data_IF_758302677440
#
_entry.id   IF_758302677440
#
_cell.length_a   1.000
_cell.length_b   1.000
_cell.length_c   1.000
_cell.angle_alpha   90.00
_cell.angle_beta   90.00
_cell.angle_gamma   90.00
#
_symmetry.space_group_name_H-M   'P 1'
#
loop_
_entity.id
_entity.type
_entity.pdbx_description
1 polymer ?
#
# COMPACT_ATOMS: atom_id res chain seq x y z
N UNK A 1 -9.04 -21.60 -6.90
CA UNK A 1 -9.96 -21.21 -7.85
C UNK A 1 -11.01 -20.69 -6.94
N UNK A 2 -12.04 -19.63 -7.16
CA UNK A 2 -13.18 -19.59 -6.48
C UNK A 2 -14.44 -20.51 -7.37
N UNK A 3 -15.45 -21.03 -6.78
CA UNK A 3 -16.66 -21.52 -7.22
C UNK A 3 -17.86 -21.37 -6.16
N UNK A 4 -18.99 -21.03 -7.20
CA UNK A 4 -20.63 -20.74 -7.09
C UNK A 4 -20.57 -22.22 -7.15
N UNK A 5 -21.34 -22.57 -6.40
CA UNK A 5 -22.46 -23.21 -6.30
C UNK A 5 -23.90 -23.48 -6.07
N UNK A 6 -24.96 -24.05 -6.50
CA UNK A 6 -25.88 -23.49 -6.26
C UNK A 6 -27.22 -22.64 -7.61
N UNK A 7 -28.65 -22.46 -7.60
CA UNK A 7 -29.35 -21.95 -7.85
C UNK A 7 -29.04 -20.30 -8.66
N UNK A 8 -30.04 -19.45 -9.30
CA UNK A 8 -29.43 -18.37 -8.76
C UNK A 8 -30.50 -17.61 -7.32
N UNK A 9 -29.90 -16.83 -7.29
CA UNK A 9 -30.00 -16.03 -5.85
C UNK A 9 -29.05 -14.91 -5.76
N UNK A 10 -29.43 -13.92 -4.63
CA UNK A 10 -28.88 -12.53 -4.10
C UNK A 10 -27.29 -12.57 -4.31
N UNK A 11 -26.59 -13.68 -3.57
CA UNK A 11 -25.32 -14.66 -3.68
C UNK A 11 -24.93 -14.69 -5.35
N UNK A 12 -25.34 -15.07 -5.76
CA UNK A 12 -25.36 -15.39 -7.44
C UNK A 12 -24.45 -13.92 -7.73
N UNK A 13 -25.80 -12.65 -7.35
CA UNK A 13 -25.83 -12.02 -8.05
C UNK A 13 -24.64 -11.07 -7.37
N UNK A 14 -24.49 -10.99 -6.22
CA UNK A 14 -23.09 -10.57 -5.42
C UNK A 14 -21.75 -11.11 -6.06
N UNK A 15 -21.71 -12.84 -6.55
CA UNK A 15 -20.88 -13.49 -6.75
C UNK A 15 -20.41 -13.17 -8.08
N UNK A 16 -21.08 -13.09 -9.23
CA UNK A 16 -20.73 -12.66 -10.25
C UNK A 16 -20.35 -10.51 -10.70
N UNK A 17 -21.24 -9.80 -9.61
CA UNK A 17 -20.10 -8.23 -9.71
C UNK A 17 -19.23 -8.59 -9.22
N UNK A 18 -18.49 -9.34 -8.12
CA UNK A 18 -17.34 -9.84 -7.45
C UNK A 18 -16.54 -10.49 -8.44
N UNK A 19 -16.77 -11.01 -8.98
CA UNK A 19 -16.29 -11.86 -10.45
C UNK A 19 -15.46 -10.73 -11.43
N UNK A 20 -16.54 -9.86 -11.94
CA UNK A 20 -16.28 -8.84 -13.23
C UNK A 20 -15.26 -7.92 -12.83
N UNK A 21 -15.12 -7.74 -11.38
CA UNK A 21 -14.11 -6.91 -10.92
C UNK A 21 -13.02 -7.67 -10.65
N UNK A 22 -12.73 -8.46 -9.98
CA UNK A 22 -11.58 -9.64 -10.05
C UNK A 22 -10.84 -10.42 -10.91
N UNK A 23 -11.68 -11.13 -11.91
CA UNK A 23 -11.49 -11.54 -13.27
C UNK A 23 -9.74 -11.89 -13.57
N UNK A 24 -9.48 -10.72 -13.57
CA UNK A 24 -7.99 -10.16 -14.02
C UNK A 24 -6.74 -11.07 -12.81
N UNK A 25 -7.63 -11.27 -11.82
CA UNK A 25 -6.59 -11.13 -10.65
C UNK A 25 -6.67 -13.01 -10.01
N UNK A 26 -7.73 -13.65 -10.40
CA UNK A 26 -8.47 -15.19 -10.06
C UNK A 26 -9.68 -15.54 -10.67
N UNK A 27 -9.36 -16.92 -11.21
CA UNK A 27 -10.35 -17.92 -11.85
C UNK A 27 -11.73 -17.55 -10.99
N UNK A 28 -13.01 -17.89 -11.52
CA UNK A 28 -14.15 -17.69 -10.97
C UNK A 28 -14.73 -18.71 -11.99
N UNK A 29 -15.56 -19.61 -11.01
CA UNK A 29 -16.72 -20.77 -11.76
C UNK A 29 -18.07 -20.70 -11.16
N UNK A 30 -19.03 -21.07 -12.12
CA UNK A 30 -20.20 -21.43 -11.12
C UNK A 30 -20.63 -22.54 -11.21
N UNK A 31 -21.10 -23.50 -11.11
CA UNK A 31 -21.59 -25.06 -11.16
C UNK A 31 -22.52 -25.55 -10.16
N UNK A 32 -23.25 -26.66 -10.99
CA UNK A 32 -23.88 -27.50 -9.96
C UNK A 32 -23.12 -28.53 -8.67
N UNK A 33 -24.04 -29.23 -7.64
CA UNK A 33 -23.40 -29.82 -6.75
C UNK A 33 -22.46 -30.65 -7.37
N UNK A 34 -23.55 -31.45 -8.24
CA UNK A 34 -22.98 -32.69 -9.05
C UNK A 34 -21.56 -32.44 -9.82
N UNK A 35 -20.66 -31.64 -9.96
CA UNK A 35 -19.39 -30.98 -10.38
C UNK A 35 -18.73 -31.27 -8.78
N UNK A 36 -18.85 -31.28 -7.67
CA UNK A 36 -18.40 -31.39 -6.66
C UNK A 36 -17.55 -32.33 -6.46
N UNK A 37 -16.18 -32.56 -5.80
CA UNK A 37 -16.11 -33.42 -5.74
C UNK A 37 -16.60 -34.60 -4.50
N UNK A 38 -16.53 -35.73 -4.20
CA UNK A 38 -17.04 -36.98 -3.37
C UNK A 38 -16.90 -36.29 -1.83
N UNK A 39 -15.67 -35.93 -1.48
CA UNK A 39 -14.97 -35.45 -0.14
C UNK A 39 -15.70 -33.87 -0.19
N UNK A 40 -16.05 -33.03 -1.18
CA UNK A 40 -16.39 -31.53 -0.91
C UNK A 40 -18.22 -31.81 -0.07
N UNK A 41 -18.00 -31.50 1.57
CA UNK A 41 -19.36 -31.29 2.00
C UNK A 41 -19.74 -29.67 1.87
N UNK A 42 -20.92 -29.15 1.65
CA UNK A 42 -21.22 -27.80 1.83
C UNK A 42 -22.46 -27.80 2.55
N UNK A 43 -22.27 -27.17 4.05
CA UNK A 43 -23.29 -27.14 4.41
C UNK A 43 -24.91 -26.39 4.19
N UNK A 44 -24.60 -25.75 3.51
CA UNK A 44 -26.28 -25.40 2.74
C UNK A 44 -25.84 -24.62 1.36
N UNK A 45 -26.95 -24.27 0.14
CA UNK A 45 -26.93 -23.94 -0.92
C UNK A 45 -27.92 -22.85 -0.81
N UNK A 46 -27.37 -21.71 -1.69
CA UNK A 46 -26.26 -21.61 -2.46
C UNK A 46 -24.92 -21.39 -1.67
N UNK A 47 -23.85 -21.35 -2.17
CA UNK A 47 -22.25 -21.24 -1.67
C UNK A 47 -21.24 -21.13 -2.47
N UNK A 48 -20.81 -20.38 -2.10
CA UNK A 48 -19.26 -19.99 -2.64
C UNK A 48 -18.44 -20.51 -1.81
N UNK A 49 -17.03 -21.32 -2.30
CA UNK A 49 -15.79 -21.57 -2.13
C UNK A 49 -14.99 -21.51 -2.78
N UNK A 50 -13.64 -21.62 -2.13
CA UNK A 50 -12.18 -21.30 -2.61
C UNK A 50 -11.71 -22.69 -2.37
N UNK A 51 -10.78 -23.33 -3.67
CA UNK A 51 -10.31 -24.51 -3.98
C UNK A 51 -9.02 -24.23 -3.61
N UNK A 52 -7.80 -24.21 -2.79
CA UNK A 52 -6.31 -23.47 -2.77
C UNK A 52 -6.11 -24.65 -1.79
N UNK A 53 -4.32 -25.14 -2.10
CA UNK A 53 -3.74 -25.38 -1.14
C UNK A 53 -4.16 -27.09 -0.60
N UNK A 54 -4.26 -27.31 -1.86
CA UNK A 54 -5.19 -28.84 -1.46
C UNK A 54 -6.21 -28.85 -0.19
N UNK A 55 -7.16 -27.82 0.29
CA UNK A 55 -8.05 -27.99 0.89
C UNK A 55 -9.29 -26.65 0.37
N UNK A 56 -10.57 -26.70 1.07
CA UNK A 56 -11.76 -25.71 0.49
C UNK A 56 -11.73 -24.83 2.17
N UNK A 57 -12.37 -23.42 1.32
CA UNK A 57 -12.82 -22.76 2.37
C UNK A 57 -14.35 -22.21 1.91
N UNK A 58 -15.19 -22.36 3.01
CA UNK A 58 -16.79 -21.60 2.19
C UNK A 58 -17.02 -20.89 2.99
N UNK A 59 -17.39 -19.91 2.24
CA UNK A 59 -18.11 -18.29 3.01
C UNK A 59 -19.08 -18.47 3.54
N UNK A 60 -19.13 -17.85 4.70
CA UNK A 60 -19.81 -17.48 5.42
C UNK A 60 -19.96 -15.85 6.08
N UNK A 61 -21.31 -15.26 5.86
CA UNK A 61 -21.42 -13.53 5.56
C UNK A 61 -21.02 -13.26 6.75
N UNK A 62 -21.52 -13.71 8.13
CA UNK A 62 -21.42 -13.82 9.22
C UNK A 62 -20.12 -13.26 9.78
N UNK A 63 -19.43 -13.89 9.76
CA UNK A 63 -18.16 -14.65 9.91
C UNK A 63 -17.25 -13.53 9.10
N UNK A 64 -17.06 -14.11 7.69
CA UNK A 64 -16.48 -13.40 6.84
C UNK A 64 -16.48 -11.44 6.54
N UNK A 65 -17.74 -11.02 6.39
CA UNK A 65 -18.00 -9.83 6.61
C UNK A 65 -18.50 -9.96 4.86
N UNK A 66 -17.96 -9.07 3.80
CA UNK A 66 -18.47 -9.02 2.82
C UNK A 66 -17.47 -9.77 1.83
N UNK A 67 -18.80 -10.00 0.49
CA UNK A 67 -18.25 -11.31 -0.15
C UNK A 67 -16.63 -11.06 -0.88
N UNK A 68 -16.81 -9.83 -1.38
CA UNK A 68 -15.27 -9.24 -2.14
C UNK A 68 -14.21 -9.06 -1.75
N UNK A 69 -14.60 -8.38 0.19
CA UNK A 69 -13.54 -8.66 0.75
C UNK A 69 -12.93 -9.89 1.04
N UNK A 70 -13.44 -10.75 1.05
CA UNK A 70 -13.28 -12.37 1.64
C UNK A 70 -12.87 -12.97 0.14
N UNK A 71 -12.97 -12.53 -0.76
CA UNK A 71 -12.36 -13.13 -2.13
C UNK A 71 -10.83 -12.50 -2.16
N UNK A 72 -10.96 -11.20 -2.32
CA UNK A 72 -10.03 -10.27 -1.66
C UNK A 72 -8.78 -11.20 -0.94
N UNK A 73 -8.93 -11.30 0.23
CA UNK A 73 -8.36 -12.26 1.54
C UNK A 73 -7.58 -13.47 1.23
N UNK A 74 -9.17 -14.37 0.48
CA UNK A 74 -8.28 -15.96 0.39
C UNK A 74 -8.03 -16.29 -1.14
N UNK A 75 -7.99 -15.12 -2.32
CA UNK A 75 -7.35 -15.41 -3.72
C UNK A 75 -5.72 -15.67 -3.65
N UNK A 76 -4.92 -15.30 -2.59
CA UNK A 76 -3.73 -15.55 -2.46
C UNK A 76 -3.51 -17.11 -2.48
N UNK A 77 -2.42 -18.05 -2.81
CA UNK A 77 -2.00 -19.27 -1.95
C UNK A 77 -1.63 -19.09 -0.73
N UNK A 78 -1.06 -19.93 0.03
CA UNK A 78 -0.19 -19.79 0.99
C UNK A 78 1.04 -19.92 1.12
N UNK A 79 1.63 -19.78 -0.15
CA UNK A 79 2.96 -20.11 0.06
C UNK A 79 3.51 -19.47 -1.77
N UNK A 80 3.88 -18.29 -2.25
CA UNK A 80 4.16 -18.24 -3.62
C UNK A 80 5.40 -17.42 -4.21
N UNK A 81 5.94 -17.12 -5.22
CA UNK A 81 6.93 -16.22 -5.49
C UNK A 81 5.92 -15.07 -5.44
N UNK A 82 6.67 -13.91 -5.28
CA UNK A 82 5.64 -12.19 -4.94
C UNK A 82 6.94 -11.61 -5.87
N UNK A 83 5.99 -10.80 -6.73
CA UNK A 83 6.73 -9.83 -7.35
C UNK A 83 6.20 -8.41 -6.89
N UNK A 84 6.30 -7.51 -7.73
CA UNK A 84 6.45 -5.69 -7.04
C UNK A 84 4.73 -5.67 -7.41
N UNK A 85 4.23 -6.26 -8.01
CA UNK A 85 2.37 -6.01 -8.57
C UNK A 85 1.97 -6.88 -7.45
N UNK A 86 2.28 -7.92 -7.27
CA UNK A 86 1.34 -8.90 -6.55
C UNK A 86 1.58 -8.48 -5.38
N UNK A 87 2.72 -7.77 -4.39
CA UNK A 87 3.22 -7.51 -3.25
C UNK A 87 2.08 -6.24 -3.19
N UNK A 88 1.69 -5.84 -4.23
CA UNK A 88 1.08 -4.36 -3.88
C UNK A 88 -0.14 -4.98 -3.66
N UNK A 89 -1.02 -6.07 -4.84
CA UNK A 89 -1.94 -6.56 -4.63
C UNK A 89 -2.52 -7.29 -3.69
N UNK A 90 -1.35 -7.45 -3.01
CA UNK A 90 -1.32 -8.63 -1.47
C UNK A 90 -1.69 -7.34 0.10
N UNK A 91 -1.01 -6.27 -0.56
CA UNK A 91 -1.74 -5.20 0.62
C UNK A 91 -3.24 -4.82 0.50
N UNK A 92 -3.56 -5.21 -0.24
CA UNK A 92 -4.95 -5.06 -0.23
C UNK A 92 -6.09 -5.73 0.02
N UNK A 93 -5.63 -6.94 0.30
CA UNK A 93 -6.17 -7.94 1.67
C UNK A 93 -6.67 -7.64 2.98
N UNK A 94 -5.63 -6.99 3.19
CA UNK A 94 -5.75 -6.33 4.97
C UNK A 94 -4.67 -7.02 5.53
N UNK A 95 -3.85 -8.20 5.17
CA UNK A 95 -3.16 -8.95 5.69
C UNK A 95 -1.44 -8.01 5.58
N UNK A 96 -1.00 -8.47 6.79
CA UNK A 96 0.38 -8.51 6.66
C UNK A 96 1.12 -9.68 5.57
N UNK A 97 2.26 -9.20 5.04
CA UNK A 97 2.43 -9.80 4.09
C UNK A 97 4.65 -9.96 4.70
N UNK A 98 4.84 -11.19 4.54
CA UNK A 98 6.02 -12.20 5.35
C UNK A 98 7.12 -12.39 4.22
N UNK A 99 7.84 -11.79 3.54
CA UNK A 99 8.45 -11.59 2.68
C UNK A 99 9.88 -12.95 3.09
N UNK A 100 10.53 -13.78 2.00
CA UNK A 100 11.95 -13.70 2.24
C UNK A 100 12.73 -13.41 1.17
N UNK A 101 13.06 -12.06 0.80
CA UNK A 101 14.00 -11.69 0.29
C UNK A 101 15.52 -12.11 0.06
N UNK A 102 15.74 -12.78 -1.70
CA UNK A 102 16.48 -13.18 -2.64
C UNK A 102 17.62 -12.74 -3.00
N UNK A 103 18.88 -13.54 -3.15
CA UNK A 103 19.46 -12.93 -4.35
C UNK A 103 18.65 -12.67 -5.99
N UNK A 104 18.97 -11.87 -6.62
CA UNK A 104 18.44 -12.32 -7.98
C UNK A 104 19.04 -13.41 -9.01
N UNK A 105 20.38 -13.05 -8.45
CA UNK A 105 21.34 -14.75 -9.11
C UNK A 105 22.34 -15.38 -8.17
N UNK A 106 22.50 -15.90 -8.21
CA UNK A 106 23.02 -17.29 -7.73
C UNK A 106 22.65 -17.54 -5.87
N UNK A 107 21.71 -18.21 -6.27
CA UNK A 107 21.02 -18.59 -4.76
C UNK A 107 21.76 -19.38 -3.65
N UNK A 108 22.09 -18.41 -2.54
CA UNK A 108 23.09 -19.01 -1.59
C UNK A 108 22.27 -20.42 -0.77
N UNK A 109 22.79 -20.80 -0.42
CA UNK A 109 22.47 -22.11 0.72
C UNK A 109 21.84 -21.67 1.28
N UNK A 110 21.89 -20.21 2.14
CA UNK A 110 21.36 -19.87 2.71
C UNK A 110 20.26 -19.47 2.72
N UNK A 111 20.11 -18.51 1.33
CA UNK A 111 18.60 -18.55 0.52
C UNK A 111 17.80 -19.34 0.22
N UNK A 112 18.33 -20.47 0.16
CA UNK A 112 17.16 -22.15 0.14
C UNK A 112 16.95 -22.83 1.37
N UNK A 113 17.87 -22.55 2.48
CA UNK A 113 17.38 -22.37 3.62
C UNK A 113 15.89 -21.75 4.18
N UNK A 114 15.92 -20.63 4.22
CA UNK A 114 15.25 -19.63 4.34
C UNK A 114 13.91 -19.45 3.57
N UNK A 115 14.50 -19.95 2.22
CA UNK A 115 12.83 -20.08 1.58
C UNK A 115 11.66 -21.24 2.29
N UNK A 116 12.68 -22.22 2.22
CA UNK A 116 12.10 -23.75 2.72
C UNK A 116 11.43 -23.52 4.29
N UNK A 117 12.13 -22.83 4.79
CA UNK A 117 11.80 -22.18 6.31
C UNK A 117 10.52 -21.53 6.15
N UNK A 118 10.57 -20.97 5.49
CA UNK A 118 8.99 -19.86 5.33
C UNK A 118 7.68 -20.78 5.23
N UNK A 119 8.27 -21.55 3.86
CA UNK A 119 7.07 -22.04 3.09
C UNK A 119 6.63 -23.26 4.25
N UNK A 120 7.60 -23.84 5.19
CA UNK A 120 7.60 -24.95 6.08
C UNK A 120 6.46 -24.43 7.39
N UNK A 121 6.65 -23.14 7.47
CA UNK A 121 5.64 -22.26 8.66
C UNK A 121 4.37 -21.86 8.14
N UNK A 122 4.55 -21.36 6.80
CA UNK A 122 3.15 -21.42 6.08
C UNK A 122 2.53 -21.98 5.88
N UNK A 123 2.89 -23.24 5.67
CA UNK A 123 2.11 -24.64 5.54
C UNK A 123 2.11 -25.50 6.67
N UNK A 124 2.69 -25.45 7.68
CA UNK A 124 2.27 -25.94 9.11
C UNK A 124 0.76 -25.06 9.98
N UNK A 125 1.40 -23.82 10.12
CA UNK A 125 0.92 -23.15 10.76
C UNK A 125 -0.24 -22.39 10.08
N UNK A 126 -1.17 -22.74 9.51
CA UNK A 126 -1.82 -22.58 8.78
C UNK A 126 -2.93 -21.74 9.54
N UNK A 127 -3.65 -22.29 10.11
CA UNK A 127 -4.88 -22.13 11.47
C UNK A 127 -4.10 -21.09 11.91
N UNK A 128 -3.42 -21.10 13.10
CA UNK A 128 -2.51 -19.91 13.39
C UNK A 128 -2.83 -18.13 12.81
N UNK A 129 -1.45 -18.26 11.96
CA UNK A 129 -1.16 -17.44 11.04
C UNK A 129 -1.91 -16.76 9.95
N UNK A 130 -2.73 -17.98 8.75
CA UNK A 130 -3.07 -17.63 7.84
C UNK A 130 -4.47 -16.78 8.18
N UNK A 131 -4.79 -15.94 9.17
CA UNK A 131 -5.92 -14.73 9.34
C UNK A 131 -4.92 -13.80 9.12
N UNK A 132 -3.78 -13.41 9.56
CA UNK A 132 -3.40 -12.53 9.58
C UNK A 132 -1.47 -12.12 8.34
N UNK A 133 -1.46 -12.92 8.39
CA UNK A 133 -0.62 -12.94 7.31
C UNK A 133 -0.22 -13.62 6.10
N UNK A 134 -0.06 -13.17 5.15
CA UNK A 134 0.25 -13.70 3.58
C UNK A 134 1.88 -14.23 3.45
N UNK A 135 2.54 -15.07 2.54
CA UNK A 135 3.55 -15.92 3.25
C UNK A 135 4.05 -15.94 1.35
N UNK A 136 5.21 -15.32 1.28
CA UNK A 136 6.18 -15.75 -0.01
C UNK A 136 7.61 -15.16 -0.21
N UNK A 137 7.83 -15.45 -1.26
CA UNK A 137 9.69 -15.02 -1.62
C UNK A 137 9.95 -14.09 -2.49
N UNK A 138 10.50 -13.37 -2.61
CA UNK A 138 11.15 -11.86 -3.43
C UNK A 138 12.10 -12.46 -3.73
N UNK A 139 12.37 -12.55 -5.67
CA UNK A 139 13.54 -12.19 -6.07
C UNK A 139 14.41 -10.85 -6.22
N UNK A 140 15.38 -10.18 -5.59
CA UNK A 140 16.04 -9.39 -5.72
C UNK A 140 15.30 -8.47 -4.54
N UNK A 141 15.49 -7.03 -4.15
CA UNK A 141 15.40 -6.33 -2.95
C UNK A 141 14.84 -5.20 -3.82
N UNK A 142 15.22 -4.83 -4.72
CA UNK A 142 15.07 -3.26 -4.92
C UNK A 142 13.70 -2.23 -5.32
N UNK A 143 12.44 -3.11 -5.33
CA UNK A 143 11.60 -2.90 -4.73
C UNK A 143 11.13 -2.73 -3.25
N UNK A 144 11.80 -3.67 -2.84
CA UNK A 144 11.16 -3.72 -0.83
C UNK A 144 12.08 -2.10 -0.56
N UNK A 145 13.26 -2.02 -0.77
CA UNK A 145 14.29 -1.19 -0.52
C UNK A 145 13.79 0.06 -0.92
N UNK A 146 12.92 0.17 -1.95
CA UNK A 146 12.73 1.58 -2.59
C UNK A 146 11.48 1.76 -1.39
N UNK A 147 10.65 0.89 -0.62
CA UNK A 147 9.55 0.95 0.05
C UNK A 147 10.19 1.24 1.89
N UNK A 148 11.08 0.25 1.88
CA UNK A 148 12.13 1.14 3.27
C UNK A 148 12.79 2.26 3.17
N UNK A 149 13.08 2.51 2.01
CA UNK A 149 13.52 3.55 1.61
C UNK A 149 15.24 3.59 2.34
N UNK A 150 15.73 2.80 2.49
CA UNK A 150 17.33 1.90 2.55
C UNK A 150 17.58 0.39 2.04
N UNK A 151 19.00 0.61 1.86
CA UNK A 151 18.99 -0.88 0.99
C UNK A 151 19.11 -2.28 2.23
N UNK A 152 18.03 -3.26 1.66
CA UNK A 152 17.92 -4.65 2.45
C UNK A 152 18.71 -5.51 1.70
N UNK A 153 19.61 -6.30 3.14
CA UNK A 153 20.24 -7.11 2.82
C UNK A 153 19.68 -8.54 2.02
N UNK A 154 20.25 -8.85 0.83
CA UNK A 154 19.63 -10.51 1.14
C UNK A 154 20.94 -11.86 0.73
N UNK A 155 20.29 -12.49 1.50
CA UNK A 155 18.93 -13.09 1.86
C UNK A 155 18.80 -12.42 3.17
N UNK A 156 16.76 -12.02 3.59
CA UNK A 156 16.83 -11.65 4.46
C UNK A 156 15.19 -12.00 4.70
N UNK A 157 14.56 -11.84 6.06
CA UNK A 157 13.59 -11.89 5.93
C UNK A 157 13.06 -10.30 6.31
N UNK A 158 11.45 -10.01 6.16
CA UNK A 158 11.08 -8.80 6.14
C UNK A 158 9.52 -9.03 6.36
N UNK A 159 8.92 -8.50 7.19
CA UNK A 159 7.04 -8.48 6.93
C UNK A 159 7.29 -6.97 6.58
N UNK A 160 6.10 -7.10 5.84
CA UNK A 160 5.78 -5.54 5.70
C UNK A 160 3.46 -5.52 5.95
N UNK A 161 3.44 -4.31 6.43
CA UNK A 161 2.02 -3.76 6.79
C UNK A 161 2.10 -2.64 5.60
N UNK A 162 1.64 -3.14 4.33
CA UNK A 162 1.81 -2.13 2.96
C UNK A 162 0.04 -0.99 3.27
N UNK A 163 -0.82 -1.31 4.49
CA UNK A 163 -2.11 -0.39 4.28
C UNK A 163 -1.47 1.11 5.61
N UNK A 164 -0.24 1.03 6.22
CA UNK A 164 0.20 2.18 6.55
C UNK A 164 1.85 2.44 6.16
N UNK A 165 2.28 1.66 4.71
CA UNK A 165 3.98 1.29 4.81
C UNK A 165 4.51 1.49 5.80
N UNK A 166 4.38 0.29 6.50
CA UNK A 166 5.29 -0.12 7.55
C UNK A 166 6.13 -1.47 6.97
N UNK A 167 6.95 -1.77 8.10
CA UNK A 167 8.06 -3.04 7.70
C UNK A 167 7.92 -3.12 9.21
N UNK A 168 8.40 -4.51 9.32
CA UNK A 168 9.00 -5.24 10.61
C UNK A 168 10.27 -6.05 10.37
N UNK A 169 11.47 -5.94 10.90
CA UNK A 169 12.74 -7.14 10.88
C UNK A 169 12.53 -7.19 11.89
N UNK A 170 13.37 -8.37 11.76
CA UNK A 170 13.53 -9.51 12.50
C UNK A 170 14.64 -9.21 13.98
N UNK A 171 15.18 -9.04 15.19
CA UNK A 171 15.80 -8.60 15.89
C UNK A 171 17.23 -9.46 15.90
N UNK A 172 17.00 -10.78 15.26
CA UNK A 172 18.27 -11.39 15.11
C UNK A 172 18.06 -12.02 14.44
N UNK A 173 19.31 -13.12 13.80
CA UNK A 173 19.47 -14.20 12.91
C UNK A 173 18.20 -15.08 12.88
N UNK A 174 17.27 -15.26 11.86
CA UNK A 174 15.81 -16.13 11.49
C UNK A 174 16.85 -17.39 10.93
N UNK A 175 17.24 -18.81 11.46
CA UNK A 175 17.85 -19.71 11.66
C UNK A 175 16.91 -21.02 11.56
N UNK A 176 15.47 -20.82 12.57
CA UNK A 176 15.25 -22.20 13.28
C UNK A 176 13.77 -21.48 13.08
N UNK A 177 12.85 -22.79 13.19
CA UNK A 177 11.49 -22.49 13.13
C UNK A 177 10.87 -21.88 14.05
N UNK A 178 11.35 -21.96 15.33
CA UNK A 178 11.06 -21.23 16.68
C UNK A 178 11.57 -19.49 16.36
N UNK A 179 12.34 -19.17 15.81
CA UNK A 179 13.14 -18.04 15.37
C UNK A 179 11.86 -17.20 14.61
N UNK A 180 10.99 -17.78 13.61
CA UNK A 180 10.29 -17.32 12.37
C UNK A 180 8.82 -17.15 13.13
N UNK A 181 8.74 -17.95 14.29
CA UNK A 181 7.48 -18.33 14.73
C UNK A 181 7.34 -17.21 16.12
N UNK A 182 8.62 -16.70 16.97
CA UNK A 182 8.79 -15.80 18.24
C UNK A 182 8.70 -14.31 17.07
N UNK A 183 8.96 -14.48 16.02
CA UNK A 183 9.35 -12.88 15.58
C UNK A 183 7.49 -12.61 14.84
N UNK A 184 7.04 -13.48 14.44
CA UNK A 184 5.79 -13.42 13.92
C UNK A 184 4.76 -13.40 15.02
N UNK A 185 4.93 -13.73 15.75
CA UNK A 185 4.07 -13.99 17.16
C UNK A 185 4.86 -12.24 18.28
N UNK A 186 5.78 -12.08 18.15
CA UNK A 186 6.34 -10.64 18.57
C UNK A 186 5.71 -9.27 17.68
N UNK A 187 5.24 -9.64 16.04
CA UNK A 187 4.83 -8.85 14.90
C UNK A 187 3.30 -8.42 15.75
N UNK A 188 2.34 -9.58 15.77
CA UNK A 188 1.20 -9.99 16.17
C UNK A 188 0.85 -9.14 17.59
N UNK A 189 1.39 -9.22 18.58
CA UNK A 189 1.72 -8.83 20.11
C UNK A 189 2.02 -7.78 20.00
N UNK A 190 2.63 -6.74 19.27
CA UNK A 190 3.06 -5.37 19.40
C UNK A 190 3.74 -4.95 19.81
N UNK A 191 5.54 -6.25 20.07
CA UNK A 191 6.41 -6.31 20.65
C UNK A 191 7.39 -6.12 19.74
N UNK A 192 7.17 -6.15 18.40
CA UNK A 192 8.41 -5.68 17.41
C UNK A 192 7.96 -4.68 16.99
N UNK A 193 8.91 -3.88 16.77
CA UNK A 193 9.12 -2.46 16.96
C UNK A 193 8.27 -2.20 14.77
N UNK A 194 7.11 -1.63 14.98
CA UNK A 194 6.83 -1.13 13.47
C UNK A 194 7.82 0.07 13.04
N UNK A 195 8.83 -0.23 11.69
CA UNK A 195 9.26 0.98 11.17
C UNK A 195 8.60 1.39 10.11
N UNK A 196 8.86 2.41 9.54
CA UNK A 196 8.26 3.09 8.27
C UNK A 196 7.07 4.48 8.74
N UNK A 197 6.21 4.21 8.07
CA UNK A 197 4.88 4.39 8.14
C UNK A 197 4.22 5.75 7.23
N UNK A 198 3.16 6.08 6.59
CA UNK A 198 2.64 7.29 6.20
C UNK A 198 2.73 8.53 6.25
N UNK A 199 3.31 9.17 7.55
CA UNK A 199 3.38 10.38 8.13
C UNK A 199 3.99 11.43 7.50
N UNK A 200 3.67 12.49 7.73
CA UNK A 200 4.08 14.13 6.79
C UNK A 200 5.93 13.30 6.81
N UNK A 201 6.51 13.62 8.35
CA UNK A 201 7.33 13.68 7.84
C UNK A 201 8.19 12.45 7.33
N UNK A 202 7.70 11.19 7.16
CA UNK A 202 8.15 10.37 6.78
C UNK A 202 7.47 10.16 4.48
N UNK A 203 6.73 11.10 4.75
CA UNK A 203 6.48 11.86 3.18
C UNK A 203 7.73 12.30 2.34
N UNK A 204 8.44 13.08 3.29
CA UNK A 204 9.16 14.09 3.32
C UNK A 204 10.29 13.50 2.78
N UNK A 205 10.47 12.32 3.98
CA UNK A 205 11.57 11.85 3.48
C UNK A 205 11.79 10.77 2.24
N UNK A 206 10.61 10.40 1.57
CA UNK A 206 10.33 9.83 0.72
C UNK A 206 10.78 10.56 -0.43
N UNK A 207 10.22 11.84 -0.18
CA UNK A 207 10.71 12.69 -1.30
C UNK A 207 12.24 12.93 -1.60
N UNK A 208 12.73 12.94 -0.41
CA UNK A 208 13.72 13.28 -0.39
C UNK A 208 15.25 12.19 -0.85
N UNK A 209 14.75 10.85 -0.42
CA UNK A 209 15.44 9.58 -1.01
C UNK A 209 14.69 9.14 -2.60
N UNK A 210 14.12 9.75 -3.04
CA UNK A 210 13.24 9.35 -4.31
C UNK A 210 14.22 10.22 -5.48
N UNK A 211 14.57 11.61 -5.07
CA UNK A 211 15.08 12.56 -5.78
C UNK A 211 16.84 12.13 -5.14
N UNK A 212 17.48 11.87 -3.92
CA UNK A 212 18.46 10.92 -4.14
C UNK A 212 18.60 9.81 -5.00
N UNK A 213 18.12 9.20 -4.72
CA UNK A 213 18.42 7.90 -5.38
C UNK A 213 18.58 7.97 -7.05
N UNK A 214 17.13 8.77 -7.46
CA UNK A 214 17.27 9.12 -9.17
C UNK A 214 18.88 10.17 -9.11
N UNK A 215 18.98 11.18 -8.58
CA UNK A 215 20.03 11.86 -9.26
C UNK A 215 21.56 11.48 -9.21
N UNK A 216 21.95 10.52 -8.01
CA UNK A 216 22.97 10.10 -7.94
C UNK A 216 23.76 9.30 -8.87
N UNK A 217 23.23 8.19 -9.44
CA UNK A 217 23.30 7.67 -10.79
C UNK A 217 23.81 8.65 -12.02
N UNK A 218 22.78 9.93 -12.05
CA UNK A 218 22.89 10.71 -13.39
C UNK A 218 24.25 11.60 -12.90
N UNK A 219 24.56 12.09 -11.49
CA UNK A 219 25.61 12.73 -11.28
C UNK A 219 27.25 11.90 -11.30
N UNK A 220 26.96 10.61 -11.05
CA UNK A 220 27.66 10.22 -11.05
C UNK A 220 28.41 9.94 -12.35
N UNK A 221 27.27 9.64 -13.14
CA UNK A 221 27.93 8.95 -14.86
C UNK A 221 27.96 10.28 -15.87
N UNK A 222 27.51 11.29 -15.69
CA UNK A 222 27.56 12.31 -16.07
C UNK A 222 27.12 14.35 -15.10
N UNK A 223 28.38 14.17 -14.47
CA UNK A 223 27.88 15.26 -13.79
C UNK A 223 27.71 16.64 -14.17
N UNK A 224 28.10 17.20 -15.45
CA UNK A 224 28.09 18.03 -15.86
C UNK A 224 26.48 18.10 -16.31
N UNK A 225 25.87 17.15 -16.89
CA UNK A 225 24.60 16.73 -17.46
C UNK A 225 23.43 16.87 -16.04
N UNK A 226 23.75 16.48 -14.97
CA UNK A 226 23.06 16.53 -13.92
C UNK A 226 23.08 17.80 -12.95
N UNK A 227 24.00 18.37 -13.11
CA UNK A 227 24.44 20.22 -12.61
C UNK A 227 23.28 20.55 -13.77
N UNK A 228 23.63 20.81 -15.22
CA UNK A 228 22.24 21.16 -16.01
C UNK A 228 20.99 21.07 -16.04
N UNK A 229 20.30 19.95 -15.46
CA UNK A 229 19.12 19.26 -15.31
C UNK A 229 18.65 19.77 -13.99
N UNK A 230 19.37 19.85 -13.03
CA UNK A 230 18.73 20.71 -12.05
C UNK A 230 18.95 22.18 -11.92
N UNK A 231 20.16 22.76 -12.33
CA UNK A 231 20.37 24.63 -12.21
C UNK A 231 19.33 25.10 -13.14
N UNK A 232 18.86 23.95 -14.53
CA UNK A 232 18.19 25.09 -15.12
C UNK A 232 16.50 26.06 -14.83
N UNK A 233 16.22 24.35 -14.26
CA UNK A 233 14.80 24.64 -13.78
C UNK A 233 14.56 25.45 -12.40
N UNK A 234 15.62 25.33 -11.54
CA UNK A 234 15.85 26.12 -10.67
C UNK A 234 16.06 27.85 -10.82
N UNK A 235 16.65 27.63 -11.80
CA UNK A 235 16.96 29.18 -12.42
C UNK A 235 16.07 29.91 -12.81
N UNK A 236 14.97 28.84 -14.28
CA UNK A 236 13.75 29.31 -14.64
C UNK A 236 12.89 29.96 -13.13
N UNK A 237 12.69 29.52 -12.55
CA UNK A 237 11.21 28.88 -11.20
C UNK A 237 12.37 30.45 -10.49
N UNK A 238 13.48 30.80 -10.30
CA UNK A 238 13.79 31.86 -9.48
C UNK A 238 13.79 33.14 -10.58
N UNK A 239 13.88 33.08 -11.86
CA UNK A 239 13.54 34.03 -12.70
C UNK A 239 12.45 34.79 -12.91
N UNK A 240 11.44 33.32 -12.99
CA UNK A 240 9.41 33.68 -12.85
C UNK A 240 9.51 34.30 -11.33
N UNK A 241 9.80 33.67 -10.27
CA UNK A 241 9.32 34.07 -9.06
C UNK A 241 9.78 36.36 -8.71
N UNK A 242 10.94 36.23 -9.61
CA UNK A 242 11.82 37.43 -9.50
C UNK A 242 10.74 38.29 -10.50
N UNK A 243 10.32 37.89 -11.45
CA UNK A 243 9.47 38.79 -12.51
C UNK A 243 8.14 39.00 -12.29
N UNK A 244 7.50 37.85 -10.79
CA UNK A 244 6.66 37.60 -10.19
C UNK A 244 6.43 38.74 -9.22
N UNK A 245 7.49 39.16 -8.49
CA UNK A 245 7.87 39.85 -7.20
C UNK A 245 8.10 41.16 -7.75
N UNK A 246 8.66 41.52 -8.84
CA UNK A 246 8.70 42.88 -9.62
C UNK A 246 7.53 43.07 -10.59
N UNK A 247 6.78 42.08 -10.47
CA UNK A 247 5.74 42.43 -11.34
C UNK A 247 4.17 42.57 -10.33
N UNK A 248 4.57 42.93 -9.00
CA UNK A 248 3.64 43.45 -7.94
C UNK A 248 4.34 44.75 -8.02
N UNK A 249 3.81 45.77 -8.95
CA UNK A 249 4.11 47.25 -8.46
C UNK A 249 3.96 47.63 -7.13
N UNK A 250 5.19 48.00 -6.44
CA UNK A 250 5.22 49.23 -5.48
C UNK A 250 4.02 50.10 -5.59
N UNK A 251 2.55 49.80 -4.82
CA UNK A 251 1.65 51.19 -4.47
C UNK A 251 2.42 51.49 -3.63
N UNK A 252 3.04 52.31 -3.23
CA UNK A 252 3.81 53.15 -1.66
C UNK A 252 4.87 53.67 -2.63
N UNK A 253 4.82 55.09 -3.24
CA UNK A 253 5.42 56.20 -2.87
C UNK A 253 4.45 57.33 -2.80
N UNK A 254 4.75 58.01 -2.05
CA UNK A 254 4.11 59.15 -1.45
C UNK A 254 4.91 60.16 -2.49
N UNK A 255 4.20 61.34 -2.90
CA UNK A 255 3.59 62.78 -2.39
C UNK A 255 4.71 63.72 -2.97
N UNK A 256 4.59 64.83 -3.73
CA UNK A 256 4.95 66.25 -3.70
C UNK A 256 3.75 66.74 -5.05
N UNK A 257 2.83 67.56 -4.08
CA UNK A 257 2.72 68.94 -4.67
C UNK A 257 1.93 69.43 -5.86
N UNK A 258 0.52 69.63 -5.74
CA UNK A 258 -0.23 71.23 -6.62
C UNK A 258 -1.65 70.72 -6.99
N UNK A 259 -2.17 71.31 -6.34
CA UNK A 259 -3.93 72.07 -6.36
C UNK A 259 -4.78 71.35 -7.42
N UNK A 260 -6.51 71.28 -7.04
CA UNK A 260 -7.36 71.54 -7.08
C UNK A 260 -8.33 70.69 -7.79
N UNK A 261 -9.52 70.22 -6.52
CA UNK A 261 -10.63 70.25 -6.78
C UNK A 261 -11.28 69.21 -7.71
N UNK A 262 -12.36 67.97 -6.44
CA UNK A 262 -13.65 67.93 -6.77
C UNK A 262 -13.48 66.52 -7.65
N UNK A 263 -13.80 65.32 -7.55
CA UNK A 263 -15.99 65.20 -7.06
C UNK A 263 -15.97 64.18 -5.98
N UNK A 264 -16.62 64.43 -5.24
CA UNK A 264 -17.76 63.34 -4.41
C UNK A 264 -17.41 62.05 -4.51
N UNK A 265 -16.89 61.51 -3.48
CA UNK A 265 -17.72 59.67 -2.75
C UNK A 265 -17.88 60.12 -1.90
N UNK A 266 -19.17 60.05 -1.02
CA UNK A 266 -19.51 59.01 0.04
C UNK A 266 -20.43 58.46 -0.42
N UNK A 267 -20.67 57.00 -0.36
CA UNK A 267 -20.61 55.63 1.20
C UNK A 267 -20.83 54.48 1.07
N UNK A 268 -20.30 53.94 1.49
CA UNK A 268 -20.89 52.29 2.09
C UNK A 268 -20.52 52.05 3.42
N UNK A 269 -21.19 52.26 4.48
CA UNK A 269 -21.30 52.30 6.17
C UNK A 269 -21.31 50.80 6.29
N UNK A 270 -20.27 50.72 6.69
CA UNK A 270 -20.20 49.31 7.98
C UNK A 270 -21.32 49.47 8.61
N UNK A 271 -22.51 48.20 8.30
CA UNK A 271 -23.29 47.82 9.35
C UNK A 271 -23.16 46.80 10.53
N UNK A 272 -22.89 47.46 11.54
CA UNK A 272 -22.96 46.60 12.86
C UNK A 272 -23.54 46.87 14.29
N UNK A 273 -25.32 46.68 14.46
CA UNK A 273 -26.02 45.75 15.77
C UNK A 273 -26.36 47.12 16.25
N UNK A 274 -27.91 46.46 16.41
CA UNK A 274 -28.69 46.47 17.68
C UNK A 274 -29.08 47.91 17.70
N UNK A 275 -30.92 47.94 17.63
CA UNK A 275 -32.01 47.80 18.40
C UNK A 275 -32.64 48.80 19.26
N UNK A 276 -33.72 49.43 19.67
CA UNK A 276 -34.64 49.43 20.21
C UNK A 276 -36.15 50.29 19.53
N UNK A 277 -36.77 49.22 20.12
CA UNK A 277 -38.47 49.51 20.26
C UNK A 277 -39.48 50.83 19.56
N UNK A 278 -40.61 50.01 19.04
CA UNK A 278 -41.70 51.22 19.07
C UNK A 278 -42.19 52.45 18.59
N UNK A 279 -43.21 52.39 17.65
CA UNK A 279 -44.58 52.08 18.04
C UNK A 279 -45.04 53.66 17.63
N UNK A 280 -45.45 54.24 16.42
CA UNK A 280 -46.79 54.19 16.36
C UNK A 280 -47.38 54.10 15.06
#
# INVERSE_FOLDING_TARGET
MFLYVGATSLLKGNYTAAAEELIVHTSFFSGSREVLPQDVSLPSLPAVVVFKDGTYLTFEERVDGPLKAWINRQRFPGYSKVDSYSLYAMGESGKLVVLVLLEETGLSERSRRLKLLCASVAAGHRDVYGRHFLFGFMEGSDYVSGLVMSRVATPSFIVLDLAVDGYFLPSGAVETEQHLLDFLDGVLNGSAECRGGNGVRQRLRRLIYDVTTTLTPIFVKAPLLGCFLVLFPVALGAVFCFLCCKARPNMADDDDGGDSIAALAPSLQRQKKMADKKAD
#
